data_IF_531017762551
#
_entry.id   IF_531017762551
#
_cell.length_a   1.000
_cell.length_b   1.000
_cell.length_c   1.000
_cell.angle_alpha   90.00
_cell.angle_beta   90.00
_cell.angle_gamma   90.00
#
_symmetry.space_group_name_H-M   'P 1'
#
loop_
_entity.id
_entity.type
_entity.pdbx_description
1 polymer ?
#
# COMPACT_ATOMS: atom_id res chain seq x y z
N UNK A 1 -0.91 11.21 -20.74
CA UNK A 1 -1.44 10.29 -19.85
C UNK A 1 0.20 10.21 -19.24
N UNK A 2 0.93 9.14 -20.01
CA UNK A 2 1.91 8.34 -19.54
C UNK A 2 2.93 9.18 -18.86
N UNK A 3 3.43 10.39 -19.19
CA UNK A 3 4.29 11.16 -18.29
C UNK A 3 4.41 11.48 -17.31
N UNK A 4 2.86 11.68 -17.12
CA UNK A 4 2.46 12.35 -15.12
C UNK A 4 2.61 10.96 -14.36
N UNK A 5 1.82 9.54 -15.37
CA UNK A 5 2.05 8.60 -14.28
C UNK A 5 3.36 7.83 -14.37
N UNK A 6 4.37 8.26 -15.11
CA UNK A 6 6.08 7.80 -14.87
C UNK A 6 6.12 8.85 -13.37
N UNK A 7 6.03 10.12 -13.39
CA UNK A 7 6.41 10.70 -12.72
C UNK A 7 5.52 10.87 -11.23
N UNK A 8 5.02 10.05 -10.81
CA UNK A 8 3.99 9.72 -9.84
C UNK A 8 4.49 8.73 -9.62
N UNK A 9 4.73 7.43 -10.19
CA UNK A 9 5.35 6.17 -10.03
C UNK A 9 6.37 6.63 -9.35
N UNK A 10 7.18 7.46 -9.91
CA UNK A 10 8.67 7.84 -9.67
C UNK A 10 8.58 8.37 -8.14
N UNK A 11 7.93 9.50 -7.78
CA UNK A 11 8.20 10.20 -6.68
C UNK A 11 7.44 9.32 -5.28
N UNK A 12 6.09 8.43 -5.84
CA UNK A 12 6.30 7.14 -5.15
C UNK A 12 7.04 6.14 -4.84
N UNK A 13 7.89 6.28 -6.03
CA UNK A 13 8.86 5.38 -5.55
C UNK A 13 10.13 5.60 -4.82
N UNK A 14 10.34 6.82 -4.73
CA UNK A 14 11.43 7.60 -4.09
C UNK A 14 11.01 7.98 -2.57
N UNK A 15 9.88 7.76 -2.23
CA UNK A 15 9.25 8.32 -0.82
C UNK A 15 8.91 7.82 -0.25
N UNK A 16 7.73 6.77 -0.79
CA UNK A 16 7.23 5.20 -0.47
C UNK A 16 7.48 3.86 -0.25
N UNK A 17 7.94 4.11 -1.74
CA UNK A 17 8.02 2.58 -2.45
C UNK A 17 10.06 2.53 -1.50
N UNK A 18 10.29 3.37 -1.25
CA UNK A 18 11.68 3.31 -1.60
C UNK A 18 12.10 3.00 0.06
N UNK A 19 11.64 3.79 1.29
CA UNK A 19 11.59 3.22 2.42
C UNK A 19 10.92 1.59 3.09
N UNK A 20 9.74 1.37 1.97
CA UNK A 20 9.15 -0.04 2.83
C UNK A 20 9.58 -0.95 1.64
N UNK A 21 9.80 -0.78 0.72
CA UNK A 21 11.30 -2.00 -0.28
C UNK A 21 12.68 -1.94 0.49
N UNK A 22 13.18 -0.77 0.99
CA UNK A 22 14.37 -1.10 1.10
C UNK A 22 14.38 -1.88 2.70
N UNK A 23 13.55 -1.73 3.41
CA UNK A 23 13.48 -2.37 4.57
C UNK A 23 13.18 -3.72 4.41
N UNK A 24 12.96 -4.59 3.56
CA UNK A 24 12.75 -5.59 3.08
C UNK A 24 13.72 -6.25 2.43
N UNK A 25 13.80 -5.35 1.17
CA UNK A 25 14.97 -6.02 -0.33
C UNK A 25 16.16 -5.63 0.49
N UNK A 26 16.21 -4.76 1.23
CA UNK A 26 17.75 -4.04 1.67
C UNK A 26 18.63 -5.45 2.36
N UNK A 27 17.76 -5.94 3.36
CA UNK A 27 18.58 -7.05 3.90
C UNK A 27 19.19 -8.19 3.17
N UNK A 28 18.37 -8.44 1.91
CA UNK A 28 18.60 -9.19 0.87
C UNK A 28 20.10 -8.62 0.07
N UNK A 29 20.27 -7.17 -0.44
CA UNK A 29 21.14 -6.63 -0.42
C UNK A 29 21.92 -6.69 0.21
N UNK A 30 21.99 -6.32 1.30
CA UNK A 30 22.95 -6.31 2.41
C UNK A 30 23.54 -7.90 2.76
N UNK A 31 23.03 -9.03 2.15
CA UNK A 31 23.54 -10.27 2.76
C UNK A 31 24.21 -10.86 1.46
N UNK A 32 23.95 -10.11 -0.26
CA UNK A 32 24.55 -10.08 -1.32
C UNK A 32 26.31 -9.42 -1.39
N UNK A 33 26.24 -8.45 -0.35
CA UNK A 33 27.31 -7.58 -0.53
C UNK A 33 28.03 -8.01 0.62
N UNK A 34 27.45 -8.27 1.99
CA UNK A 34 28.41 -8.58 2.96
C UNK A 34 28.63 -10.07 3.13
N UNK A 35 28.25 -11.10 2.23
CA UNK A 35 29.18 -12.50 2.33
C UNK A 35 30.27 -12.33 1.14
N UNK A 36 30.72 -10.91 1.02
CA UNK A 36 31.69 -11.12 -0.02
C UNK A 36 33.14 -10.16 0.86
N UNK A 37 32.38 -9.55 1.48
CA UNK A 37 33.36 -8.66 1.86
C UNK A 37 34.15 -9.81 2.71
N UNK A 38 34.49 -10.75 3.46
CA UNK A 38 34.64 -11.41 3.57
C UNK A 38 35.96 -12.63 2.32
N UNK A 39 35.92 -12.44 1.12
CA UNK A 39 35.88 -13.29 0.19
C UNK A 39 36.83 -12.41 -0.99
N UNK A 40 36.80 -11.41 -0.92
CA UNK A 40 37.60 -10.29 -2.30
C UNK A 40 39.11 -9.64 -1.81
N UNK A 41 39.86 -10.32 -2.31
CA UNK A 41 41.29 -9.76 -2.60
C UNK A 41 41.40 -7.94 -2.60
N UNK A 42 42.36 -7.52 -2.38
CA UNK A 42 42.62 -5.71 -2.53
C UNK A 42 42.06 -5.80 -4.30
N UNK A 43 43.30 -6.81 -4.95
CA UNK A 43 43.19 -6.51 -6.40
C UNK A 43 42.20 -6.47 -7.42
N UNK A 44 41.17 -7.73 -6.65
CA UNK A 44 39.98 -7.29 -7.43
C UNK A 44 39.17 -6.27 -6.89
N UNK A 45 39.28 -5.71 -6.12
CA UNK A 45 38.45 -4.30 -5.37
C UNK A 45 38.66 -3.03 -6.27
N UNK A 46 39.78 -3.02 -7.23
CA UNK A 46 40.20 -1.99 -7.50
C UNK A 46 39.80 -1.52 -8.98
N UNK A 47 39.26 -2.79 -9.78
CA UNK A 47 38.78 -3.09 -11.51
C UNK A 47 37.25 -3.27 -11.45
N UNK A 48 36.95 -3.96 -10.49
CA UNK A 48 35.16 -4.05 -10.40
C UNK A 48 34.44 -3.48 -9.63
N UNK A 49 34.21 -2.14 -10.02
CA UNK A 49 33.71 -0.86 -8.87
C UNK A 49 32.69 -0.84 -8.04
N UNK A 50 32.60 -0.57 -6.97
CA UNK A 50 31.60 -0.53 -6.16
C UNK A 50 30.33 -0.62 -6.48
N UNK A 51 29.91 -0.13 -7.44
CA UNK A 51 28.65 -0.09 -8.06
C UNK A 51 28.58 -1.34 -8.96
N UNK A 52 28.98 -2.28 -9.36
CA UNK A 52 28.70 -3.42 -9.92
C UNK A 52 27.69 -4.05 -9.41
N UNK A 53 27.59 -4.73 -8.34
CA UNK A 53 26.71 -5.51 -7.64
C UNK A 53 25.62 -4.86 -7.08
N UNK A 54 25.83 -3.35 -6.97
CA UNK A 54 24.00 -2.70 -6.47
C UNK A 54 23.55 -2.30 -8.22
N UNK A 55 24.49 -1.86 -9.17
CA UNK A 55 23.88 -2.29 -10.35
C UNK A 55 23.56 -3.18 -11.15
N UNK A 56 23.80 -4.59 -10.84
CA UNK A 56 23.58 -5.56 -11.16
C UNK A 56 22.16 -6.05 -10.20
N UNK A 57 22.00 -5.74 -9.13
CA UNK A 57 20.81 -5.76 -8.17
C UNK A 57 19.58 -5.13 -8.70
N UNK A 58 19.66 -3.45 -8.93
CA UNK A 58 18.74 -3.08 -9.77
C UNK A 58 18.65 -2.96 -10.52
N UNK A 59 19.10 -3.04 -11.69
CA UNK A 59 19.25 -3.52 -13.57
C UNK A 59 18.13 -4.60 -13.47
N UNK A 60 18.34 -5.71 -12.34
CA UNK A 60 17.66 -6.77 -12.84
C UNK A 60 16.26 -6.56 -12.02
N UNK A 61 16.41 -6.25 -11.45
CA UNK A 61 15.20 -5.79 -10.65
C UNK A 61 14.07 -4.93 -11.25
N UNK A 62 14.61 -3.65 -11.91
CA UNK A 62 13.86 -3.03 -13.13
C UNK A 62 13.59 -3.97 -14.05
N UNK A 63 14.38 -5.03 -14.74
CA UNK A 63 13.76 -5.71 -15.64
C UNK A 63 12.60 -6.77 -15.18
N UNK A 64 12.99 -7.50 -14.13
CA UNK A 64 11.84 -7.58 -13.72
C UNK A 64 10.62 -7.11 -13.80
N UNK A 65 10.07 -5.99 -12.74
CA UNK A 65 9.23 -5.30 -12.63
C UNK A 65 8.93 -4.58 -13.44
N UNK A 66 9.58 -3.93 -14.77
CA UNK A 66 9.24 -3.84 -16.09
C UNK A 66 8.53 -4.60 -16.96
N UNK A 67 8.95 -5.87 -17.06
CA UNK A 67 8.54 -7.20 -17.77
C UNK A 67 7.11 -7.43 -17.00
N UNK A 68 6.88 -7.29 -15.76
CA UNK A 68 5.24 -7.72 -14.85
C UNK A 68 4.64 -6.46 -15.37
N UNK A 69 4.95 -5.31 -14.83
CA UNK A 69 4.19 -4.10 -15.73
C UNK A 69 3.68 -4.11 -16.92
N UNK A 70 4.93 -4.83 -18.20
CA UNK A 70 4.12 -4.59 -19.72
C UNK A 70 2.97 -5.98 -19.46
N UNK A 71 3.38 -7.18 -18.83
CA UNK A 71 2.31 -8.59 -18.92
C UNK A 71 0.82 -7.83 -17.91
N UNK A 72 1.21 -7.25 -16.56
CA UNK A 72 -0.16 -6.27 -16.28
C UNK A 72 -0.74 -5.62 -16.62
N UNK A 73 0.06 -4.39 -17.81
CA UNK A 73 -0.81 -3.64 -18.48
C UNK A 73 -1.52 -4.32 -19.54
N UNK A 74 -1.27 -5.50 -20.02
CA UNK A 74 -1.51 -6.30 -21.16
C UNK A 74 -2.80 -6.84 -20.39
N UNK A 75 -2.63 -7.49 -19.65
CA UNK A 75 -3.99 -8.64 -18.56
C UNK A 75 -5.29 -7.25 -18.75
N UNK A 76 -4.47 -6.11 -18.12
CA UNK A 76 -6.06 -5.06 -18.56
C UNK A 76 -7.00 -5.57 -17.10
N UNK A 77 -8.38 -5.16 -17.29
CA UNK A 77 -9.31 -5.20 -16.13
C UNK A 77 -9.60 -6.51 -15.74
N UNK A 78 -9.20 -7.71 -16.87
CA UNK A 78 -9.68 -8.67 -16.43
C UNK A 78 -8.85 -9.70 -15.09
N UNK A 79 -8.06 -9.42 -14.89
CA UNK A 79 -7.31 -9.27 -13.59
C UNK A 79 -6.90 -8.67 -12.50
N UNK A 80 -8.16 -7.72 -12.01
CA UNK A 80 -8.43 -7.06 -10.91
C UNK A 80 -8.59 -8.02 -9.75
N UNK A 81 -7.60 -7.94 -8.64
CA UNK A 81 -7.87 -8.82 -7.59
C UNK A 81 -8.60 -8.03 -6.39
N UNK A 82 -9.55 -8.96 -6.25
CA UNK A 82 -11.00 -7.84 -5.51
C UNK A 82 -9.82 -7.55 -4.15
N UNK A 83 -10.55 -6.75 -3.16
CA UNK A 83 -10.00 -6.09 -2.19
C UNK A 83 -9.98 -7.13 -1.58
N UNK A 84 -10.91 -8.02 -0.60
CA UNK A 84 -10.81 -9.69 -0.30
C UNK A 84 -9.26 -10.15 -0.24
N UNK A 85 -9.09 -10.31 -1.77
CA UNK A 85 -7.76 -11.34 -1.98
C UNK A 85 -6.50 -10.37 -1.75
N UNK A 86 -6.29 -9.37 -1.93
CA UNK A 86 -5.11 -8.21 -1.96
C UNK A 86 -5.26 -8.20 -0.56
N UNK A 87 -6.15 -8.08 0.69
CA UNK A 87 -6.22 -7.74 2.09
C UNK A 87 -5.35 -9.31 2.56
N UNK A 88 -5.95 -10.32 1.77
CA UNK A 88 -5.07 -11.76 2.61
C UNK A 88 -3.95 -11.28 1.97
N UNK A 89 -3.53 -11.12 1.17
CA UNK A 89 -2.15 -11.63 0.25
C UNK A 89 -0.82 -10.30 1.88
N UNK A 90 -1.51 -9.06 1.28
CA UNK A 90 -1.15 -8.17 2.45
C UNK A 90 -0.87 -8.72 3.96
N UNK A 91 -1.69 -9.34 4.52
CA UNK A 91 -1.73 -10.08 5.85
C UNK A 91 -0.57 -10.83 5.87
N UNK A 92 -0.71 -11.94 5.01
CA UNK A 92 0.34 -13.29 4.78
C UNK A 92 1.75 -12.41 4.49
N UNK A 93 1.60 -11.39 3.96
CA UNK A 93 2.92 -11.00 3.33
C UNK A 93 3.70 -10.38 4.86
N UNK A 94 3.01 -9.68 5.39
CA UNK A 94 3.06 -8.66 6.89
C UNK A 94 3.50 -9.91 7.93
N UNK A 95 2.61 -10.59 8.02
CA UNK A 95 2.92 -11.70 8.79
C UNK A 95 4.18 -12.40 8.84
N UNK A 96 4.76 -12.93 7.16
CA UNK A 96 6.31 -13.60 6.75
C UNK A 96 7.17 -12.71 7.34
N UNK A 97 7.08 -11.23 6.86
CA UNK A 97 7.99 -9.77 7.24
C UNK A 97 7.92 -10.20 9.08
N UNK A 98 7.50 -10.41 9.65
CA UNK A 98 6.90 -9.95 11.68
C UNK A 98 7.67 -11.51 11.49
N UNK A 99 8.03 -12.56 11.02
CA UNK A 99 8.59 -13.55 11.46
C UNK A 99 9.74 -13.54 11.23
N UNK A 100 10.31 -12.92 10.05
CA UNK A 100 11.82 -12.48 9.42
C UNK A 100 12.50 -11.38 10.74
N UNK A 101 11.55 -10.14 10.89
CA UNK A 101 12.10 -9.48 11.78
C UNK A 101 12.24 -9.78 13.38
N UNK A 102 11.54 -10.78 13.78
CA UNK A 102 11.89 -11.27 14.89
C UNK A 102 13.11 -12.56 15.20
N UNK A 103 12.95 -12.96 14.13
CA UNK A 103 13.82 -14.37 13.68
C UNK A 103 15.46 -13.14 13.70
N UNK A 104 15.74 -11.86 13.21
CA UNK A 104 16.63 -11.16 13.22
C UNK A 104 17.15 -10.47 14.35
N UNK A 105 15.86 -10.27 15.13
CA UNK A 105 16.02 -10.43 17.21
C UNK A 105 16.83 -11.07 17.64
N UNK A 106 16.97 -12.51 16.99
CA UNK A 106 17.07 -13.81 17.74
C UNK A 106 16.00 -14.42 18.97
N UNK A 107 15.09 -14.54 18.27
CA UNK A 107 13.62 -14.82 19.07
C UNK A 107 13.66 -16.19 18.66
N UNK A 108 14.87 -17.44 19.40
CA UNK A 108 14.39 -18.60 19.45
C UNK A 108 13.22 -19.17 19.20
N UNK A 109 11.98 -18.69 19.69
CA UNK A 109 10.57 -19.51 19.50
C UNK A 109 10.00 -19.41 18.06
N UNK A 110 10.59 -18.06 17.33
CA UNK A 110 9.86 -17.86 15.80
C UNK A 110 10.90 -18.74 14.77
N UNK A 111 12.24 -19.29 15.27
CA UNK A 111 13.25 -19.75 14.36
C UNK A 111 12.78 -21.09 13.50
N UNK A 112 11.75 -21.59 14.72
CA UNK A 112 10.64 -22.93 13.96
C UNK A 112 10.28 -22.89 12.73
N UNK A 113 9.35 -21.39 12.77
CA UNK A 113 8.17 -21.18 12.24
C UNK A 113 8.61 -20.39 10.58
N UNK A 114 10.01 -19.38 11.02
CA UNK A 114 10.19 -19.11 9.45
C UNK A 114 10.80 -19.55 8.38
N UNK A 115 10.12 -19.94 7.40
CA UNK A 115 10.22 -20.66 5.65
C UNK A 115 11.86 -20.48 5.57
N UNK A 116 12.30 -21.63 5.95
CA UNK A 116 13.41 -21.59 5.31
C UNK A 116 13.32 -22.25 4.16
N UNK A 117 14.39 -21.86 3.03
CA UNK A 117 14.34 -22.38 1.91
C UNK A 117 14.90 -23.73 1.95
N UNK A 118 14.55 -24.81 0.91
CA UNK A 118 15.18 -26.18 0.94
C UNK A 118 16.28 -25.88 0.95
N UNK A 119 17.01 -26.81 1.35
CA UNK A 119 18.70 -27.32 1.52
C UNK A 119 19.11 -27.32 -0.45
N UNK A 120 18.07 -27.74 -0.93
CA UNK A 120 18.61 -28.09 -2.47
C UNK A 120 18.43 -26.13 -3.19
N UNK A 121 17.42 -25.28 -2.85
CA UNK A 121 17.92 -24.27 -3.20
C UNK A 121 18.82 -23.60 -2.55
N UNK A 122 19.39 -23.52 -1.33
CA UNK A 122 20.40 -23.05 -0.58
C UNK A 122 21.81 -23.39 -1.35
N UNK A 123 21.98 -24.79 -2.06
CA UNK A 123 23.13 -25.17 -2.60
C UNK A 123 22.88 -24.88 -3.94
N UNK A 124 21.86 -24.51 -4.51
CA UNK A 124 21.76 -24.04 -6.33
C UNK A 124 22.12 -22.69 -6.41
N UNK A 125 21.37 -21.48 -5.12
CA UNK A 125 21.59 -20.36 -5.18
C UNK A 125 23.46 -20.50 -4.76
N UNK A 126 23.97 -21.20 -3.17
CA UNK A 126 25.32 -21.31 -3.57
C UNK A 126 26.51 -22.07 -4.70
N UNK A 127 25.68 -22.61 -5.62
CA UNK A 127 26.33 -22.97 -7.09
C UNK A 127 26.31 -22.50 -8.08
N UNK A 128 24.96 -20.90 -8.18
CA UNK A 128 24.96 -19.55 -8.83
C UNK A 128 26.02 -18.74 -8.44
N UNK A 129 26.31 -19.03 -6.56
CA UNK A 129 27.40 -17.98 -5.67
C UNK A 129 28.81 -18.39 -6.66
N UNK A 130 28.95 -19.61 -7.20
CA UNK A 130 30.30 -19.60 -7.29
C UNK A 130 30.49 -18.95 -8.79
N UNK A 131 29.67 -18.41 -9.37
CA UNK A 131 29.68 -17.24 -10.52
C UNK A 131 29.83 -15.71 -10.11
N UNK A 132 30.19 -15.18 -11.16
CA UNK A 132 30.72 -14.04 -10.81
C UNK A 132 30.16 -12.68 -10.13
N UNK A 133 30.57 -11.79 -9.87
CA UNK A 133 30.90 -10.75 -9.19
C UNK A 133 29.07 -10.04 -8.91
N UNK A 134 28.58 -9.89 -10.48
CA UNK A 134 27.30 -9.47 -10.76
C UNK A 134 25.84 -10.16 -10.61
N UNK A 135 26.50 -12.02 -10.20
CA UNK A 135 25.07 -12.78 -10.75
C UNK A 135 24.27 -12.86 -10.08
N UNK A 136 24.68 -13.35 -8.53
CA UNK A 136 24.31 -13.67 -7.04
C UNK A 136 23.37 -12.05 -6.49
N UNK A 137 23.43 -10.77 -6.69
CA UNK A 137 22.96 -9.68 -7.25
C UNK A 137 21.70 -9.46 -8.03
N UNK A 138 22.24 -9.74 -9.09
CA UNK A 138 21.38 -9.90 -10.29
C UNK A 138 19.73 -10.73 -9.69
N UNK A 139 20.37 -12.52 -9.84
CA UNK A 139 19.59 -13.08 -9.10
C UNK A 139 18.26 -12.60 -8.29
N UNK A 140 19.05 -12.08 -6.75
CA UNK A 140 18.40 -11.89 -6.04
C UNK A 140 17.48 -10.22 -6.26
N UNK A 141 17.84 -9.53 -7.38
CA UNK A 141 17.05 -8.53 -7.96
C UNK A 141 15.68 -9.06 -8.81
N UNK A 142 16.29 -9.60 -9.23
CA UNK A 142 14.96 -10.57 -10.38
C UNK A 142 14.01 -10.92 -9.54
N UNK A 143 14.22 -11.86 -8.52
CA UNK A 143 13.64 -12.49 -7.40
C UNK A 143 12.92 -11.74 -6.65
N UNK A 144 13.22 -10.16 -6.14
CA UNK A 144 12.46 -9.09 -5.82
C UNK A 144 11.10 -8.99 -6.26
N UNK A 145 10.75 -9.77 -7.50
CA UNK A 145 9.42 -9.51 -7.83
C UNK A 145 8.09 -10.38 -7.36
N UNK A 146 8.81 -11.51 -6.82
CA UNK A 146 8.27 -12.39 -5.69
C UNK A 146 7.71 -11.86 -4.09
N UNK A 147 8.06 -10.56 -4.19
CA UNK A 147 8.51 -10.30 -2.43
C UNK A 147 7.13 -9.23 -2.45
N UNK A 148 5.88 -9.24 -2.95
CA UNK A 148 5.23 -8.00 -2.89
C UNK A 148 4.99 -7.19 -1.31
N UNK A 149 5.02 -5.81 -1.24
CA UNK A 149 5.15 -5.48 -0.53
C UNK A 149 4.06 -3.92 -1.11
N UNK A 150 3.08 -4.11 -0.04
CA UNK A 150 1.94 -2.63 -0.09
C UNK A 150 1.77 -1.84 -1.02
N UNK A 151 3.25 -1.13 -1.15
CA UNK A 151 3.12 0.09 -2.31
C UNK A 151 3.26 -0.69 -3.58
N UNK A 152 4.19 -2.17 -3.66
CA UNK A 152 4.10 -2.15 -4.85
C UNK A 152 3.07 -2.84 -5.50
N UNK A 153 1.88 -3.50 -4.60
CA UNK A 153 1.12 -3.73 -4.99
C UNK A 153 -0.52 -2.55 -5.49
N UNK A 154 0.26 -1.66 -4.96
CA UNK A 154 -0.82 -0.57 -6.02
C UNK A 154 -0.42 -0.05 -6.45
N UNK A 155 1.04 -0.17 -7.15
CA UNK A 155 1.70 0.69 -8.36
C UNK A 155 1.05 -0.65 -9.62
N UNK A 156 1.32 -1.76 -8.99
CA UNK A 156 0.74 -3.02 -9.65
C UNK A 156 -0.71 -2.46 -10.18
N UNK A 157 -1.73 -2.33 -9.35
CA UNK A 157 -3.30 -2.29 -9.89
C UNK A 157 -2.77 -0.78 -11.30
N UNK A 158 -2.56 -0.09 -10.75
CA UNK A 158 -2.22 1.11 -11.79
C UNK A 158 -2.05 0.52 -12.77
N UNK A 159 -0.76 0.13 -12.74
CA UNK A 159 -0.35 -0.76 -14.19
C UNK A 159 -1.46 -1.68 -14.92
N UNK A 160 -1.80 -2.57 -14.00
CA UNK A 160 -3.23 -3.43 -14.51
C UNK A 160 -4.37 -2.21 -15.31
N UNK A 161 -4.43 -0.85 -14.79
CA UNK A 161 -5.58 0.02 -15.00
C UNK A 161 -5.10 0.82 -16.20
N UNK A 162 -3.50 0.56 -16.74
CA UNK A 162 -3.18 1.73 -17.82
C UNK A 162 -4.07 1.02 -19.21
N UNK A 163 -4.76 -0.24 -18.84
CA UNK A 163 -5.00 -1.01 -20.51
C UNK A 163 -3.92 -1.39 -21.68
N UNK A 164 -2.96 -1.36 -20.85
CA UNK A 164 -1.68 -0.92 -22.19
C UNK A 164 -0.60 -1.37 -21.66
N UNK A 165 0.16 -2.45 -22.69
CA UNK A 165 1.64 -3.17 -21.93
C UNK A 165 2.57 -1.46 -21.72
N UNK A 166 2.85 -1.03 -22.66
CA UNK A 166 3.80 0.19 -22.69
C UNK A 166 3.60 0.79 -21.31
N UNK A 167 2.33 1.62 -21.15
CA UNK A 167 2.03 2.61 -19.89
C UNK A 167 2.30 1.70 -18.56
N UNK A 168 1.75 0.59 -18.29
CA UNK A 168 2.07 -0.23 -17.63
C UNK A 168 3.64 -0.54 -17.08
N UNK A 169 4.42 -0.77 -18.05
CA UNK A 169 5.99 -0.95 -18.09
C UNK A 169 6.54 0.44 -17.49
N UNK A 170 6.13 1.53 -18.12
CA UNK A 170 6.65 2.69 -17.66
C UNK A 170 5.81 2.82 -16.07
N UNK A 171 4.67 2.29 -15.44
CA UNK A 171 4.60 3.08 -14.35
C UNK A 171 5.37 2.09 -13.48
N UNK A 172 5.76 0.69 -13.64
CA UNK A 172 6.68 -0.30 -12.93
C UNK A 172 7.83 0.25 -13.14
N UNK A 173 8.49 0.53 -14.24
CA UNK A 173 9.77 1.39 -14.67
C UNK A 173 10.16 2.35 -13.52
N UNK A 174 9.22 3.60 -13.54
CA UNK A 174 9.45 4.96 -13.20
C UNK A 174 9.39 4.59 -11.05
N UNK A 175 8.59 3.89 -11.03
CA UNK A 175 8.44 3.29 -9.12
C UNK A 175 9.79 3.06 -9.30
N UNK A 176 10.12 1.78 -10.02
CA UNK A 176 11.79 1.04 -9.55
C UNK A 176 12.76 2.11 -9.35
N UNK A 177 12.89 2.99 -10.84
CA UNK A 177 14.27 3.57 -10.78
C UNK A 177 13.70 5.14 -9.68
N UNK A 178 12.76 5.33 -9.00
CA UNK A 178 12.37 5.82 -7.76
C UNK A 178 13.17 5.41 -6.96
N UNK A 179 13.09 4.10 -6.93
CA UNK A 179 13.30 3.03 -5.38
C UNK A 179 15.42 3.23 -5.27
N UNK A 180 15.92 3.59 -6.81
CA UNK A 180 17.26 2.98 -7.69
C UNK A 180 18.00 4.51 -6.19
N UNK A 181 17.83 5.21 -5.75
CA UNK A 181 18.38 5.86 -5.23
C UNK A 181 19.22 6.00 -3.84
N UNK A 182 17.76 4.83 -3.18
CA UNK A 182 17.87 4.90 -1.62
C UNK A 182 17.96 3.41 -1.38
N UNK A 183 18.04 2.74 -2.63
CA UNK A 183 19.28 1.22 -2.81
C UNK A 183 20.48 1.53 -2.49
N UNK A 184 20.82 2.39 -3.75
CA UNK A 184 22.16 3.10 -4.27
C UNK A 184 22.97 3.25 -2.52
N UNK A 185 22.46 4.30 -1.91
CA UNK A 185 23.14 5.24 -0.48
C UNK A 185 22.91 4.14 0.55
N UNK A 186 21.80 3.26 0.87
CA UNK A 186 22.17 2.25 1.30
C UNK A 186 23.26 1.03 1.56
N UNK A 187 23.15 0.70 -0.01
CA UNK A 187 24.92 -0.34 -0.58
C UNK A 187 25.76 0.52 0.27
N UNK A 188 25.90 1.60 0.04
CA UNK A 188 27.04 2.50 0.02
C UNK A 188 26.89 2.69 1.91
N UNK A 189 25.85 2.82 2.34
CA UNK A 189 25.78 2.40 3.97
C UNK A 189 26.85 1.22 4.74
N UNK A 190 25.50 0.41 4.16
CA UNK A 190 25.84 -0.78 4.88
C UNK A 190 27.44 -1.03 4.58
N UNK A 191 28.05 -0.80 3.87
CA UNK A 191 29.71 -0.92 3.20
C UNK A 191 30.74 -0.25 4.25
N UNK A 192 30.25 0.96 4.80
CA UNK A 192 30.97 2.07 5.86
C UNK A 192 30.56 1.70 6.93
N UNK A 193 29.48 1.54 7.36
CA UNK A 193 28.91 1.06 8.66
C UNK A 193 28.78 -0.76 9.04
N UNK A 194 29.06 -1.66 8.24
CA UNK A 194 29.38 -2.66 8.83
C UNK A 194 30.67 -2.73 9.56
N UNK A 195 31.67 -2.62 9.56
CA UNK A 195 33.20 -2.21 10.39
C UNK A 195 33.12 -1.41 11.33
N UNK A 196 31.78 -0.91 11.78
CA UNK A 196 31.59 -0.27 12.90
C UNK A 196 30.52 -0.65 13.71
N UNK A 197 29.48 -1.13 13.48
CA UNK A 197 28.41 -1.26 14.42
C UNK A 197 27.64 -2.65 13.65
N UNK A 198 28.05 -3.29 13.90
CA UNK A 198 27.95 -4.85 13.45
C UNK A 198 26.45 -5.34 14.58
N UNK A 199 26.48 -5.13 15.41
CA UNK A 199 25.20 -5.26 16.31
C UNK A 199 24.24 -4.60 16.61
N UNK A 200 24.39 -2.77 16.53
CA UNK A 200 23.34 -2.34 16.21
C UNK A 200 22.73 -2.37 15.01
N UNK A 201 23.27 -2.36 13.85
CA UNK A 201 22.42 -2.09 12.54
C UNK A 201 21.45 -3.08 12.34
N UNK A 202 21.70 -4.75 12.95
CA UNK A 202 20.67 -5.39 12.47
C UNK A 202 19.47 -5.15 13.53
N UNK A 203 19.74 -4.63 14.74
CA UNK A 203 18.50 -3.95 15.74
C UNK A 203 17.78 -3.03 14.75
N UNK A 204 18.46 -1.63 14.34
CA UNK A 204 17.88 -0.41 13.56
C UNK A 204 16.80 -0.95 12.96
N UNK A 205 17.77 -2.37 11.62
CA UNK A 205 16.82 -2.80 10.90
C UNK A 205 15.82 -3.50 10.93
N UNK A 206 15.61 -4.20 12.00
CA UNK A 206 14.59 -4.86 12.60
C UNK A 206 13.64 -4.43 13.07
N UNK A 207 13.73 -3.30 13.70
CA UNK A 207 12.87 -2.56 14.12
C UNK A 207 12.30 -1.93 13.03
N UNK A 208 12.59 -1.15 12.11
CA UNK A 208 12.36 -0.55 10.85
C UNK A 208 11.75 -1.53 10.22
N UNK A 209 11.71 -2.86 9.84
CA UNK A 209 10.82 -3.69 9.17
C UNK A 209 9.47 -4.19 9.97
N UNK A 210 9.64 -3.97 11.37
CA UNK A 210 8.58 -4.49 12.33
C UNK A 210 7.81 -3.16 11.86
N UNK A 211 8.04 -2.01 12.19
CA UNK A 211 7.59 -0.74 12.20
C UNK A 211 6.66 -1.12 10.60
N UNK A 212 7.09 -1.58 9.67
CA UNK A 212 6.27 -1.84 8.11
C UNK A 212 5.71 -3.13 7.90
N UNK A 213 5.80 -3.84 8.47
CA UNK A 213 5.15 -5.01 8.93
C UNK A 213 3.96 -4.69 9.48
N UNK A 214 4.05 -4.29 10.87
CA UNK A 214 2.54 -3.11 11.52
C UNK A 214 2.34 -2.89 10.72
N UNK A 215 2.61 -1.62 9.45
CA UNK A 215 2.08 -0.61 8.86
C UNK A 215 1.39 -1.90 7.89
N UNK A 216 2.23 -2.79 6.95
CA UNK A 216 1.22 -3.64 5.94
C UNK A 216 0.27 -3.89 6.50
N UNK A 217 -0.03 -4.99 7.63
CA UNK A 217 -0.72 -5.58 8.81
C UNK A 217 -1.91 -4.93 8.86
N UNK A 218 -1.61 -3.69 8.77
CA UNK A 218 -2.83 -3.10 9.17
C UNK A 218 -3.52 -2.13 8.30
N UNK A 219 -3.00 -2.12 7.31
CA UNK A 219 -3.16 -1.64 5.76
C UNK A 219 -4.22 -3.13 4.99
N UNK A 220 -3.59 -4.14 5.34
CA UNK A 220 -4.59 -5.36 4.75
C UNK A 220 -5.56 -5.80 5.70
N UNK A 221 -5.32 -5.57 6.75
CA UNK A 221 -6.63 -5.78 7.72
C UNK A 221 -8.07 -4.40 7.29
N UNK A 222 -7.36 -3.18 7.59
CA UNK A 222 -8.41 -1.90 6.53
C UNK A 222 -9.41 -2.41 5.03
N UNK A 223 -8.37 -2.67 4.13
CA UNK A 223 -8.58 -3.50 3.00
C UNK A 223 -9.79 -4.48 3.35
N UNK A 224 -9.45 -5.33 4.33
CA UNK A 224 -10.39 -6.31 4.48
C UNK A 224 -11.73 -6.24 4.82
N UNK A 225 -11.81 -5.13 5.64
CA UNK A 225 -12.76 -4.47 6.42
C UNK A 225 -12.73 -5.59 7.61
N UNK A 226 -11.33 -6.14 8.21
CA UNK A 226 -11.34 -6.77 9.30
C UNK A 226 -10.71 -5.60 10.88
N UNK A 227 -10.96 -4.45 10.35
CA UNK A 227 -9.87 -3.16 11.08
C UNK A 227 -10.60 -2.26 11.29
N UNK A 228 -11.21 -1.60 11.83
CA UNK A 228 -11.93 -0.47 11.77
C UNK A 228 -10.97 0.71 11.63
N UNK A 229 -11.32 1.63 10.14
CA UNK A 229 -10.41 2.49 9.86
C UNK A 229 -10.43 3.44 11.00
N UNK A 230 -9.64 4.03 11.80
CA UNK A 230 -9.34 5.30 12.77
C UNK A 230 -9.83 6.36 12.46
N UNK A 231 -11.16 6.59 12.35
CA UNK A 231 -11.51 8.23 12.10
C UNK A 231 -10.66 9.20 13.06
N UNK A 232 -9.91 9.66 12.63
CA UNK A 232 -8.63 10.68 13.28
C UNK A 232 -9.87 11.04 14.58
N UNK A 233 -9.29 10.50 16.05
CA UNK A 233 -9.77 11.27 17.09
C UNK A 233 -9.90 12.66 17.69
N UNK A 234 -8.92 13.17 16.99
CA UNK A 234 -8.60 14.39 16.94
C UNK A 234 -9.82 15.41 16.35
N UNK A 235 -10.85 15.10 15.54
CA UNK A 235 -12.17 15.46 15.22
C UNK A 235 -13.37 14.66 16.45
N UNK A 236 -13.26 14.39 17.10
CA UNK A 236 -14.48 14.42 17.58
C UNK A 236 -15.16 15.46 18.52
N UNK A 237 -14.80 16.46 18.43
CA UNK A 237 -14.97 17.79 18.52
C UNK A 237 -14.88 19.26 17.04
N UNK A 238 -15.79 18.57 15.68
CA UNK A 238 -16.04 19.54 15.35
C UNK A 238 -17.17 19.39 14.27
N UNK A 239 -18.42 19.60 14.73
CA UNK A 239 -19.28 20.36 13.69
C UNK A 239 -20.04 19.18 12.90
N UNK A 240 -21.30 18.90 12.79
CA UNK A 240 -21.76 17.72 11.26
C UNK A 240 -21.23 18.33 9.88
N UNK A 241 -21.15 17.41 8.96
CA UNK A 241 -20.76 17.75 7.85
C UNK A 241 -21.58 18.85 7.17
N UNK A 242 -21.02 19.89 6.30
CA UNK A 242 -21.98 21.56 5.93
C UNK A 242 -23.17 20.41 4.90
N UNK A 243 -24.23 20.83 4.59
CA UNK A 243 -25.46 20.62 4.63
C UNK A 243 -25.44 20.48 2.87
N UNK A 244 -24.44 20.91 1.87
CA UNK A 244 -23.73 20.35 0.91
C UNK A 244 -23.16 18.88 1.00
N UNK A 245 -23.07 18.16 1.16
CA UNK A 245 -22.39 16.97 1.63
C UNK A 245 -22.92 15.75 1.21
N UNK A 246 -24.33 15.95 1.63
CA UNK A 246 -25.26 15.03 1.76
C UNK A 246 -26.67 15.59 1.01
N UNK A 247 -26.91 15.56 -0.12
CA UNK A 247 -28.45 16.38 -0.96
C UNK A 247 -29.72 15.16 -0.91
N UNK A 248 -30.49 15.12 -0.80
CA UNK A 248 -31.72 14.27 -0.88
C UNK A 248 -32.68 15.02 -1.70
N UNK A 249 -32.98 13.95 -2.97
CA UNK A 249 -33.48 14.60 -3.95
C UNK A 249 -34.37 13.57 -4.78
N UNK A 250 -35.67 13.67 -5.13
CA UNK A 250 -36.23 12.20 -5.19
C UNK A 250 -36.19 11.04 -4.84
N UNK A 251 -36.31 11.44 -3.52
CA UNK A 251 -36.39 10.00 -2.26
C UNK A 251 -35.17 9.04 -2.55
N UNK A 252 -34.03 9.97 -3.25
CA UNK A 252 -32.69 9.09 -3.32
C UNK A 252 -31.77 10.18 -2.66
N UNK A 253 -30.71 9.56 -2.24
CA UNK A 253 -29.79 10.46 -0.97
C UNK A 253 -28.45 10.24 -1.60
N UNK A 254 -27.70 11.18 -1.80
CA UNK A 254 -26.58 11.71 -2.62
C UNK A 254 -25.54 12.09 -1.89
N UNK A 255 -24.09 11.59 -1.73
CA UNK A 255 -23.20 11.91 -0.58
C UNK A 255 -22.17 11.92 -1.86
N UNK A 256 -21.41 12.99 -1.35
CA UNK A 256 -20.64 13.88 -2.50
C UNK A 256 -18.93 13.70 -1.33
N UNK A 257 -18.20 13.10 -1.89
CA UNK A 257 -16.51 12.75 -1.21
C UNK A 257 -15.77 13.39 -2.27
N UNK A 258 -15.17 14.32 -2.01
CA UNK A 258 -13.35 14.95 -3.01
C UNK A 258 -12.74 14.02 -2.63
N UNK A 259 -11.92 12.81 -3.62
CA UNK A 259 -10.66 12.35 -3.21
C UNK A 259 -9.49 13.42 -3.81
N UNK A 260 -8.98 13.96 -3.08
CA UNK A 260 -7.88 14.56 -3.65
C UNK A 260 -6.51 14.10 -3.32
N UNK A 261 -5.01 14.23 -3.85
CA UNK A 261 -3.81 13.45 -3.68
C UNK A 261 -3.50 13.51 -2.62
N UNK A 262 -4.08 12.41 -1.69
CA UNK A 262 -3.26 11.98 -0.40
C UNK A 262 -4.42 12.17 0.29
N UNK A 263 -5.67 12.54 0.17
CA UNK A 263 -6.88 12.56 1.23
C UNK A 263 -8.29 11.93 0.73
N UNK A 264 -9.57 11.82 1.17
CA UNK A 264 -10.58 12.19 1.22
C UNK A 264 -11.21 13.01 1.97
N UNK A 265 -12.04 13.72 1.27
CA UNK A 265 -12.82 14.74 2.23
C UNK A 265 -13.98 14.81 2.04
N UNK A 266 -15.57 14.96 2.94
CA UNK A 266 -15.30 14.67 4.17
C UNK A 266 -14.76 13.50 4.73
N UNK A 267 -14.21 13.13 5.37
CA UNK A 267 -13.76 11.67 6.66
C UNK A 267 -14.80 11.21 7.19
N UNK A 268 -15.92 11.98 7.49
CA UNK A 268 -17.02 11.34 8.66
C UNK A 268 -17.90 12.17 7.65
N UNK A 269 -18.65 11.26 7.45
CA UNK A 269 -20.20 11.69 6.91
C UNK A 269 -21.02 10.93 7.72
N UNK A 270 -22.33 11.44 7.97
CA UNK A 270 -23.63 11.06 8.25
C UNK A 270 -24.97 11.20 7.49
N UNK A 271 -25.79 10.00 7.24
CA UNK A 271 -26.42 9.84 6.25
C UNK A 271 -27.86 8.75 6.92
N UNK A 272 -29.05 8.95 6.21
CA UNK A 272 -30.09 8.54 6.75
C UNK A 272 -30.06 6.82 6.69
N UNK A 273 -30.17 6.26 6.92
CA UNK A 273 -30.44 4.07 7.30
C UNK A 273 -31.75 4.24 6.47
N UNK A 274 -32.00 3.37 5.41
CA UNK A 274 -32.87 2.87 4.53
C UNK A 274 -33.51 3.76 3.11
N UNK A 275 -32.60 4.67 3.22
CA UNK A 275 -32.82 5.74 1.94
C UNK A 275 -31.92 5.05 1.13
N UNK A 276 -32.55 5.18 -0.13
CA UNK A 276 -31.21 4.61 -2.08
C UNK A 276 -30.41 6.04 -1.76
N UNK A 277 -29.37 5.36 -1.38
CA UNK A 277 -28.08 6.22 -1.26
C UNK A 277 -27.30 5.81 -2.28
N UNK A 278 -26.78 7.18 -3.21
CA UNK A 278 -25.77 7.08 -4.00
C UNK A 278 -24.21 7.93 -3.93
N UNK A 279 -23.14 6.99 -3.79
CA UNK A 279 -22.24 7.71 -3.33
C UNK A 279 -21.16 8.45 -4.23
N UNK A 280 -20.92 9.56 -4.92
CA UNK A 280 -20.24 10.60 -5.61
C UNK A 280 -19.23 10.57 -5.49
N UNK A 281 -18.04 9.92 -5.78
CA UNK A 281 -16.53 10.58 -5.97
C UNK A 281 -16.22 11.88 -6.58
N UNK A 282 -15.82 12.40 -5.85
CA UNK A 282 -15.33 13.47 -7.16
C UNK A 282 -13.86 13.95 -6.94
N UNK A 283 -12.96 13.64 -8.22
CA UNK A 283 -11.72 14.08 -8.25
C UNK A 283 -11.21 15.24 -9.04
N UNK A 284 -10.07 15.92 -8.74
CA UNK A 284 -9.51 17.17 -9.50
C UNK A 284 -7.73 17.22 -9.78
N UNK A 285 -7.56 16.56 -10.47
CA UNK A 285 -6.12 16.18 -10.59
C UNK A 285 -5.46 15.26 -9.71
N UNK A 286 -6.21 13.95 -9.30
CA UNK A 286 -5.83 13.12 -8.22
C UNK A 286 -5.06 12.26 -8.90
N UNK A 287 -3.98 11.86 -8.00
CA UNK A 287 -3.31 10.80 -8.92
C UNK A 287 -2.77 10.19 -7.21
N UNK A 288 -2.05 8.98 -7.37
CA UNK A 288 -1.69 7.68 -6.38
C UNK A 288 -2.36 7.02 -5.77
N UNK A 289 -2.33 6.51 -4.86
CA UNK A 289 -3.45 5.21 -4.47
C UNK A 289 -4.84 5.40 -3.98
N UNK A 290 -5.09 7.06 -3.56
CA UNK A 290 -6.47 7.63 -3.57
C UNK A 290 -7.19 7.45 -5.12
N UNK A 291 -6.68 6.89 -6.27
CA UNK A 291 -7.65 6.84 -7.32
C UNK A 291 -8.10 5.57 -7.01
N UNK A 292 -7.90 4.27 -6.64
CA UNK A 292 -8.32 2.82 -6.39
C UNK A 292 -9.34 3.48 -5.05
N UNK A 293 -10.45 3.29 -5.04
CA UNK A 293 -11.18 3.78 -4.47
C UNK A 293 -11.99 2.10 -3.88
N UNK A 294 -12.31 1.85 -2.47
CA UNK A 294 -12.28 0.76 -2.01
C UNK A 294 -13.34 0.85 -0.79
N UNK A 295 -14.53 -0.13 -1.02
CA UNK A 295 -15.81 -0.28 0.17
C UNK A 295 -15.56 -1.42 0.66
N UNK A 296 -14.90 -1.80 1.24
CA UNK A 296 -14.35 -3.33 1.76
C UNK A 296 -15.60 -4.23 2.49
N UNK A 297 -16.41 -3.65 3.25
CA UNK A 297 -18.10 -4.37 3.78
C UNK A 297 -18.73 -4.87 1.90
N UNK A 298 -18.33 -4.31 0.92
CA UNK A 298 -19.72 -4.16 -0.13
C UNK A 298 -18.40 -4.85 -1.28
N UNK A 299 -17.49 -4.95 -1.06
CA UNK A 299 -16.55 -5.46 -2.12
C UNK A 299 -16.37 -4.58 -3.49
N UNK A 300 -17.27 -3.53 -3.05
CA UNK A 300 -16.94 -2.81 -4.31
C UNK A 300 -15.46 -2.03 -4.23
N UNK A 301 -14.59 -1.84 -5.81
CA UNK A 301 -13.42 -1.41 -6.01
C UNK A 301 -13.69 -0.49 -7.17
N UNK A 302 -13.17 0.21 -7.04
CA UNK A 302 -12.96 1.50 -8.65
C UNK A 302 -12.48 2.04 -8.73
N UNK A 303 -11.77 2.10 -10.12
CA UNK A 303 -10.66 3.16 -10.26
C UNK A 303 -11.53 4.49 -10.43
N UNK A 304 -10.66 5.38 -9.84
CA UNK A 304 -11.60 7.15 -10.03
C UNK A 304 -11.03 7.51 -11.36
N UNK A 305 -11.04 8.43 -12.38
CA UNK A 305 -10.47 9.16 -13.38
C UNK A 305 -9.17 10.05 -12.75
N UNK A 306 -8.46 10.62 -13.33
CA UNK A 306 -7.76 12.09 -12.59
C UNK A 306 -8.45 12.89 -12.46
N UNK A 307 -9.19 13.50 -13.29
CA UNK A 307 -10.26 14.37 -13.37
C UNK A 307 -11.47 13.98 -13.52
N UNK A 308 -12.87 13.85 -12.80
CA UNK A 308 -14.42 13.85 -13.11
C UNK A 308 -15.04 13.02 -11.94
N UNK A 309 -16.27 12.23 -12.36
CA UNK A 309 -17.04 11.73 -11.17
C UNK A 309 -17.60 10.37 -11.11
N UNK A 310 -17.68 9.72 -10.40
CA UNK A 310 -17.47 8.19 -10.23
C UNK A 310 -18.50 8.24 -9.21
N UNK A 311 -19.96 7.70 -9.75
CA UNK A 311 -20.77 7.30 -9.06
C UNK A 311 -21.13 5.92 -8.69
N UNK A 312 -21.21 5.69 -7.34
CA UNK A 312 -21.17 4.28 -6.75
C UNK A 312 -22.66 3.73 -5.95
N UNK A 313 -23.08 3.13 -6.85
CA UNK A 313 -24.76 3.22 -5.69
C UNK A 313 -24.68 2.41 -4.58
N UNK A 314 -25.05 2.28 -3.66
CA UNK A 314 -25.05 1.78 -2.33
C UNK A 314 -26.13 1.41 -1.83
N UNK A 315 -27.49 1.55 -2.76
CA UNK A 315 -28.41 0.63 -2.80
C UNK A 315 -28.97 1.32 -1.42
N UNK A 316 -30.07 0.41 -0.42
CA UNK A 316 -30.78 0.87 0.77
C UNK A 316 -29.45 0.48 1.78
N UNK A 317 -28.46 1.20 2.57
CA UNK A 317 -27.64 0.88 3.42
C UNK A 317 -28.34 0.71 4.60
N UNK A 318 -28.55 -0.54 5.52
CA UNK A 318 -29.05 -0.81 7.00
C UNK A 318 -28.42 0.38 7.91
N UNK A 319 -28.35 0.81 9.01
CA UNK A 319 -28.15 1.43 10.21
C UNK A 319 -26.28 0.86 10.58
N UNK A 320 -25.70 1.32 10.29
CA UNK A 320 -24.64 1.11 10.86
C UNK A 320 -23.56 1.62 9.94
N UNK A 321 -21.92 1.77 10.39
CA UNK A 321 -20.89 2.02 9.64
C UNK A 321 -20.61 1.40 8.08
N UNK A 322 -20.25 2.33 7.37
CA UNK A 322 -19.92 2.23 6.39
C UNK A 322 -18.31 2.39 5.65
N UNK A 323 -17.70 1.60 6.44
CA UNK A 323 -15.91 2.45 5.86
C UNK A 323 -15.55 2.40 4.25
N UNK A 324 -14.79 3.50 3.97
CA UNK A 324 -14.12 3.25 2.62
C UNK A 324 -12.97 3.52 2.91
N UNK A 325 -11.40 3.03 1.97
CA UNK A 325 -10.56 3.46 1.60
C UNK A 325 -9.87 3.53 0.58
N UNK A 326 -8.89 4.19 0.28
CA UNK A 326 -7.92 4.14 -0.91
C UNK A 326 -7.15 2.54 -0.69
N UNK A 327 -7.11 2.38 -2.21
CA UNK A 327 -6.25 1.09 -2.40
C UNK A 327 -4.98 0.95 -1.51
N UNK A 328 -4.40 1.59 -1.04
CA UNK A 328 -3.68 1.35 0.45
C UNK A 328 -3.99 1.05 1.66
N UNK A 329 -5.22 1.13 2.03
CA UNK A 329 -6.26 1.45 3.19
C UNK A 329 -5.42 2.34 4.30
N UNK A 330 -4.36 3.22 3.64
CA UNK A 330 -4.25 4.11 4.45
C UNK A 330 -4.76 5.47 4.37
N UNK A 331 -5.39 6.08 3.62
CA UNK A 331 -6.19 7.54 3.45
C UNK A 331 -7.94 6.71 3.54
N UNK A 332 -8.43 7.18 3.96
CA UNK A 332 -10.40 6.62 4.17
C UNK A 332 -11.01 7.57 4.95
N UNK A 333 -12.22 6.98 5.28
CA UNK A 333 -12.90 7.62 5.82
C UNK A 333 -14.30 7.10 6.19
N UNK A 334 -15.47 7.06 6.95
CA UNK A 334 -16.51 6.45 7.58
C UNK A 334 -17.81 6.62 7.22
N UNK A 335 -18.85 6.14 6.62
CA UNK A 335 -20.36 6.76 6.08
C UNK A 335 -20.93 6.11 7.82
N UNK A 336 -21.95 7.48 8.69
CA UNK A 336 -22.59 6.50 9.35
C UNK A 336 -23.99 6.47 9.13
N UNK A 337 -24.79 5.97 8.67
CA UNK A 337 -25.97 5.33 8.56
C UNK A 337 -26.89 5.21 10.21
N UNK A 338 -27.34 6.30 10.08
CA UNK A 338 -28.17 6.36 11.45
C UNK A 338 -30.00 6.25 10.72
N UNK A 339 -30.86 5.88 11.75
CA UNK A 339 -32.15 5.70 11.97
C UNK A 339 -32.76 7.20 11.96
N UNK A 340 -33.21 7.94 10.80
CA UNK A 340 -33.69 8.88 11.27
C UNK A 340 -34.44 8.72 12.33
N UNK A 341 -34.64 9.26 13.21
CA UNK A 341 -35.40 9.16 14.24
C UNK A 341 -36.61 9.82 14.01
N UNK A 342 -38.08 9.44 14.01
CA UNK A 342 -38.80 9.42 13.67
C UNK A 342 -39.43 10.65 14.87
N UNK A 343 -39.52 11.89 14.79
CA UNK A 343 -39.85 13.19 15.74
C UNK A 343 -41.47 12.80 15.75
N UNK A 344 -41.27 11.50 16.76
CA UNK A 344 -42.81 11.93 17.05
C UNK A 344 -43.03 13.46 17.85
N UNK A 345 -43.75 14.21 17.62
CA UNK A 345 -44.37 15.41 17.93
C UNK A 345 -45.43 14.38 19.07
N UNK A 346 -44.68 14.07 20.18
CA UNK A 346 -45.65 14.54 21.49
C UNK A 346 -46.46 14.76 21.46
N UNK A 347 -47.74 14.89 21.53
CA UNK A 347 -48.97 16.09 21.88
C UNK A 347 -48.30 17.23 23.41
N UNK A 348 -48.35 18.33 22.72
CA UNK A 348 -48.14 19.51 23.62
C UNK A 348 -48.76 19.71 24.45
N UNK A 349 -48.20 20.02 25.68
CA UNK A 349 -48.96 19.89 27.28
C UNK A 349 -49.70 20.73 27.24
N UNK A 350 -49.21 22.18 26.51
CA UNK A 350 -49.77 23.67 27.41
C UNK A 350 -51.08 24.04 26.51
N UNK A 351 -52.10 23.53 26.12
CA UNK A 351 -53.31 23.54 25.27
C UNK A 351 -54.22 23.56 26.35
N UNK A 352 -54.30 24.13 27.43
CA UNK A 352 -55.17 23.58 28.72
C UNK A 352 -55.02 24.39 29.78
N UNK A 353 -55.25 25.72 30.16
CA UNK A 353 -54.79 26.95 30.74
C UNK A 353 -55.57 28.13 30.19
N UNK A 354 -56.77 28.04 29.71
CA UNK A 354 -57.21 29.30 28.73
C UNK A 354 -59.24 29.15 29.29
N UNK A 355 -59.46 28.21 30.38
CA UNK A 355 -60.94 28.60 30.78
C UNK A 355 -61.29 28.26 31.94
N UNK A 356 -60.97 29.15 33.00
CA UNK A 356 -61.42 29.59 34.80
C UNK A 356 -61.53 30.59 35.25
N UNK A 357 -61.85 31.78 34.79
CA UNK A 357 -61.70 32.71 35.57
C UNK A 357 -62.78 33.93 34.70
#
# INVERSE_FOLDING_TARGET
MSTTLFVTALTTGLFAGGASCAAVQGGLLAGAVGRRATAWTPEAWERSGLFAPIGAFLGAKLASHTLLGAALGLAGAAVQPGPRTRAVLLVVSALVMVLFALDMLGVRAVRRFVPRPPASWGQQVRRSAKSTAVTTPAVLGFLTVLIPCGVTLSVELIAITTGSPLAGAAVMAGFVLGTGPLFAVLGFFLRSAARIWQGRLTAVTSVIVLAVAVWTLTSGLRLGGWWPTPAPAAAAAIAPAPAETVTTANNTQTITVQARTNSYTPTNITAAAGVPTKLVVATRGTNGCVRSFVVPDRGIQEILPVTGETVIDLGTPKPGVLAFTCGMGMYGGEIRFQQLATVTTGPNPTARQETAR
#
